data_IF_334320121298
#
_entry.id   IF_334320121298
#
_cell.length_a   1.000
_cell.length_b   1.000
_cell.length_c   1.000
_cell.angle_alpha   90.00
_cell.angle_beta   90.00
_cell.angle_gamma   90.00
#
_symmetry.space_group_name_H-M   'P 1'
#
loop_
_entity.id
_entity.type
_entity.pdbx_description
1 polymer ?
#
# COMPACT_ATOMS: atom_id res chain seq x y z
N UNK A 1 11.31 -2.18 26.40
CA UNK A 1 10.73 -1.11 26.31
C UNK A 1 10.26 -0.86 24.62
N UNK A 2 9.41 -0.43 24.39
CA UNK A 2 8.30 -0.44 22.76
C UNK A 2 8.92 1.19 22.27
N UNK A 3 9.29 1.31 21.22
CA UNK A 3 8.61 2.31 20.22
C UNK A 3 8.79 1.80 19.01
N UNK A 4 7.66 3.07 18.50
CA UNK A 4 6.86 2.90 17.61
C UNK A 4 7.28 3.95 16.38
N UNK A 5 7.67 3.48 15.44
CA UNK A 5 8.27 4.14 14.37
C UNK A 5 7.55 4.26 13.54
N UNK A 6 7.08 5.60 12.69
CA UNK A 6 6.09 5.83 12.09
C UNK A 6 6.55 5.58 10.45
N UNK A 7 6.03 5.70 9.59
CA UNK A 7 6.41 5.29 7.97
C UNK A 7 7.40 6.24 7.48
N UNK A 8 8.93 5.59 7.68
CA UNK A 8 10.13 5.91 7.65
C UNK A 8 10.66 5.86 6.19
N UNK A 9 10.42 5.37 5.24
CA UNK A 9 10.32 5.03 3.94
C UNK A 9 10.14 6.21 3.31
N UNK A 10 11.07 6.14 1.83
CA UNK A 10 10.88 7.06 0.70
C UNK A 10 9.02 7.13 -0.05
N UNK A 11 8.41 8.66 0.38
CA UNK A 11 7.06 8.68 0.35
C UNK A 11 6.51 9.96 -0.42
N UNK A 12 5.79 9.62 -1.35
CA UNK A 12 5.19 10.96 -2.26
C UNK A 12 4.26 12.34 -1.41
N UNK A 13 3.64 11.55 -0.45
CA UNK A 13 2.36 12.17 0.44
C UNK A 13 2.06 11.83 1.47
N UNK A 14 1.20 12.46 1.87
CA UNK A 14 0.44 11.85 3.57
C UNK A 14 1.24 10.92 4.52
N UNK A 15 2.14 11.91 5.07
CA UNK A 15 3.47 12.08 6.05
C UNK A 15 3.60 10.67 6.35
N UNK A 16 4.26 10.49 4.87
CA UNK A 16 4.94 8.72 4.90
C UNK A 16 4.00 7.59 4.16
N UNK A 17 2.55 7.74 4.39
CA UNK A 17 1.49 6.67 4.05
C UNK A 17 1.29 6.40 2.64
N UNK A 18 2.20 7.42 1.35
CA UNK A 18 2.27 7.27 0.05
C UNK A 18 3.60 6.72 -0.49
N UNK A 19 3.60 4.85 -0.16
CA UNK A 19 5.18 4.55 0.33
C UNK A 19 5.57 4.26 -1.32
N UNK A 20 6.56 5.12 -2.24
CA UNK A 20 7.67 5.03 -2.92
C UNK A 20 8.35 3.73 -2.73
N UNK A 21 8.76 3.58 -2.05
CA UNK A 21 10.05 1.99 -1.58
C UNK A 21 9.67 1.42 -0.37
N UNK A 22 9.48 0.24 -0.46
CA UNK A 22 9.06 -0.44 1.16
C UNK A 22 10.23 -0.88 1.68
N UNK A 23 11.48 -0.91 0.93
CA UNK A 23 12.49 -1.30 1.25
C UNK A 23 13.74 -0.67 1.67
N UNK A 24 13.45 1.05 1.45
CA UNK A 24 14.25 1.60 2.19
C UNK A 24 14.25 3.13 2.89
N UNK A 25 15.03 3.16 3.62
CA UNK A 25 15.04 4.05 4.80
C UNK A 25 14.76 5.81 3.83
N UNK A 26 14.34 6.55 4.16
CA UNK A 26 14.21 8.17 3.25
C UNK A 26 15.62 8.41 4.11
N UNK A 27 16.21 8.80 3.21
CA UNK A 27 17.88 9.47 3.13
C UNK A 27 17.74 10.72 4.04
N UNK A 28 16.90 11.36 4.36
CA UNK A 28 17.56 12.33 5.40
C UNK A 28 17.05 12.12 7.00
N UNK A 29 16.66 10.61 7.20
CA UNK A 29 16.43 10.09 8.36
C UNK A 29 17.47 9.01 8.88
N UNK A 30 18.37 8.59 7.49
CA UNK A 30 19.03 7.72 7.68
C UNK A 30 19.14 6.26 7.26
N UNK A 31 19.83 5.26 7.72
CA UNK A 31 19.71 4.00 6.84
C UNK A 31 18.91 2.60 7.37
N UNK A 32 19.12 1.30 7.16
CA UNK A 32 18.36 0.20 7.77
C UNK A 32 19.51 -0.05 8.99
N UNK A 33 20.75 0.82 9.15
CA UNK A 33 21.76 0.09 9.92
C UNK A 33 21.28 1.26 11.16
N UNK A 34 20.30 2.30 11.32
CA UNK A 34 20.08 3.16 12.44
C UNK A 34 19.18 2.61 12.78
N UNK A 35 18.32 1.64 12.00
CA UNK A 35 16.85 0.95 12.53
C UNK A 35 17.45 0.39 13.06
N UNK A 36 18.26 -0.72 12.94
CA UNK A 36 18.87 -2.45 13.49
C UNK A 36 19.47 -1.59 14.57
N UNK A 37 20.18 -0.80 15.03
CA UNK A 37 20.41 0.23 15.68
C UNK A 37 19.58 0.51 17.44
N UNK A 38 18.68 1.04 16.82
CA UNK A 38 17.49 1.27 18.10
C UNK A 38 16.88 -0.08 18.24
N UNK A 39 16.46 -1.32 17.38
CA UNK A 39 16.30 -2.47 17.20
C UNK A 39 16.74 -3.47 18.58
N UNK A 40 17.92 -2.86 19.05
CA UNK A 40 18.66 -3.49 20.01
C UNK A 40 18.47 -3.23 21.24
N UNK A 41 18.50 -1.78 21.13
CA UNK A 41 17.86 -1.30 22.85
C UNK A 41 16.14 -1.15 23.14
N UNK A 42 15.38 -1.38 21.78
CA UNK A 42 14.28 -1.51 22.00
C UNK A 42 12.91 -2.39 21.51
N UNK A 43 11.80 -2.64 21.71
CA UNK A 43 11.23 -3.53 20.83
C UNK A 43 10.30 -2.56 19.37
N UNK A 44 10.88 -3.01 18.53
CA UNK A 44 10.78 -2.23 17.18
C UNK A 44 9.91 -2.19 16.64
N UNK A 45 8.18 -1.02 16.96
CA UNK A 45 7.49 -1.30 16.03
C UNK A 45 7.20 -0.44 14.79
N UNK A 46 6.93 -1.27 13.30
CA UNK A 46 7.07 0.00 12.15
C UNK A 46 5.57 -0.36 11.81
N UNK A 47 5.14 0.43 10.94
CA UNK A 47 3.71 0.14 10.04
C UNK A 47 4.53 -0.25 8.90
N UNK A 48 3.47 -1.03 8.31
CA UNK A 48 3.27 -1.65 7.37
C UNK A 48 2.09 -1.14 6.22
N UNK A 49 2.27 -0.10 5.01
CA UNK A 49 1.25 0.65 4.78
C UNK A 49 0.56 -0.67 3.33
N UNK A 50 -0.15 -1.18 3.96
CA UNK A 50 -0.24 -2.35 2.75
C UNK A 50 -1.65 -2.10 2.25
N UNK A 51 -2.86 -1.77 1.89
CA UNK A 51 -3.38 -1.54 1.16
C UNK A 51 -3.16 -0.43 -0.40
N UNK A 52 -2.41 0.19 -0.21
CA UNK A 52 -1.99 0.93 -1.39
C UNK A 52 -0.53 1.29 -1.17
N UNK A 53 -0.12 2.05 -2.60
CA UNK A 53 1.03 2.62 -2.43
C UNK A 53 1.34 3.75 -3.35
N UNK A 54 2.40 4.76 -3.22
CA UNK A 54 2.24 5.87 -4.20
C UNK A 54 2.29 6.10 -5.64
N UNK A 55 1.70 6.49 -6.25
CA UNK A 55 1.80 6.57 -8.14
C UNK A 55 3.31 6.84 -8.19
N UNK A 56 4.36 7.02 -7.46
CA UNK A 56 5.76 7.15 -8.01
C UNK A 56 6.41 5.26 -7.59
N UNK A 57 5.69 4.74 -6.41
CA UNK A 57 6.44 3.07 -7.23
C UNK A 57 6.80 2.87 -8.39
N UNK A 58 7.60 1.56 -7.93
CA UNK A 58 7.68 1.19 -9.19
C UNK A 58 7.21 0.17 -10.27
N UNK A 59 5.85 -0.27 -8.81
CA UNK A 59 4.41 -1.49 -9.31
C UNK A 59 3.71 -0.76 -10.00
N UNK A 60 3.38 0.88 -10.12
CA UNK A 60 2.59 1.61 -10.34
C UNK A 60 3.04 2.16 -11.78
N UNK A 61 4.43 2.19 -12.41
CA UNK A 61 5.29 2.57 -13.18
C UNK A 61 5.07 1.10 -14.40
N UNK A 62 4.83 -0.03 -13.60
CA UNK A 62 4.55 -1.19 -14.39
C UNK A 62 3.34 -0.86 -14.99
N UNK A 63 2.40 -0.94 -14.08
CA UNK A 63 0.97 -0.86 -14.19
C UNK A 63 1.43 0.08 -15.40
N UNK A 64 1.38 1.23 -15.73
CA UNK A 64 1.19 2.31 -16.65
C UNK A 64 1.79 1.79 -17.86
N UNK A 65 3.08 1.04 -17.91
CA UNK A 65 3.76 0.67 -18.90
C UNK A 65 2.83 -1.16 -19.26
N UNK A 66 2.23 -1.43 -18.60
CA UNK A 66 1.98 -3.21 -19.06
C UNK A 66 2.80 -3.98 -18.73
N UNK A 67 4.32 -3.53 -18.08
CA UNK A 67 5.27 -4.48 -17.40
C UNK A 67 4.85 -5.06 -16.11
N UNK A 68 5.62 -6.13 -16.47
CA UNK A 68 5.74 -7.62 -14.64
C UNK A 68 6.56 -6.78 -14.11
N UNK A 69 6.45 -6.61 -13.00
CA UNK A 69 5.36 -7.62 -12.41
C UNK A 69 4.44 -6.83 -11.86
N UNK A 70 4.24 -5.41 -11.84
CA UNK A 70 3.24 -4.55 -11.43
C UNK A 70 1.96 -3.96 -11.91
N UNK A 71 2.57 -4.69 -13.14
CA UNK A 71 0.59 -4.54 -14.37
C UNK A 71 -0.54 -4.78 -14.02
N UNK A 72 0.13 -5.87 -12.99
CA UNK A 72 -1.74 -6.76 -12.71
C UNK A 72 -1.83 -6.19 -10.96
N UNK A 73 -1.11 -5.60 -10.22
CA UNK A 73 -1.05 -5.48 -8.85
C UNK A 73 -2.14 -4.51 -8.38
N UNK A 74 -3.10 -3.49 -9.13
CA UNK A 74 -3.37 -2.48 -9.06
C UNK A 74 -4.89 -3.02 -9.02
N UNK A 75 -6.24 -2.59 -8.04
CA UNK A 75 -7.27 -2.79 -8.47
C UNK A 75 -7.94 -1.51 -9.60
N UNK A 76 -8.42 -2.21 -10.82
CA UNK A 76 -8.80 -1.16 -11.39
C UNK A 76 -10.51 -1.56 -12.16
N UNK A 77 -11.35 -0.58 -12.52
CA UNK A 77 -12.88 -0.53 -12.39
C UNK A 77 -13.03 -0.26 -13.67
N UNK A 78 -14.14 -0.87 -14.01
CA UNK A 78 -14.88 -0.87 -15.59
C UNK A 78 -15.59 0.45 -15.27
N UNK A 79 -15.91 0.88 -16.32
CA UNK A 79 -16.74 2.30 -16.45
C UNK A 79 -18.04 2.32 -15.80
N UNK A 80 -18.50 3.14 -14.85
CA UNK A 80 -19.76 3.39 -14.36
C UNK A 80 -20.23 2.17 -13.02
N UNK A 81 -19.07 1.65 -12.12
CA UNK A 81 -19.75 1.21 -11.40
C UNK A 81 -20.47 1.54 -10.08
N UNK A 82 -21.33 0.78 -9.25
CA UNK A 82 -22.37 1.47 -8.52
C UNK A 82 -21.74 1.25 -7.37
N UNK A 83 -20.94 2.44 -6.95
CA UNK A 83 -20.33 2.80 -5.93
C UNK A 83 -20.96 3.43 -4.60
N UNK A 84 -22.55 3.64 -4.95
CA UNK A 84 -23.26 3.67 -3.65
C UNK A 84 -23.25 3.50 -1.73
N UNK A 85 -22.96 2.28 -2.11
CA UNK A 85 -22.22 1.67 -0.32
C UNK A 85 -21.34 1.73 -0.11
N UNK A 86 -19.99 2.19 -1.02
CA UNK A 86 -18.58 2.12 -0.65
C UNK A 86 -18.39 3.01 0.54
N UNK A 87 -17.68 2.47 1.48
CA UNK A 87 -17.59 3.87 2.57
C UNK A 87 -16.09 3.67 3.00
N UNK A 88 -16.09 5.10 2.72
CA UNK A 88 -14.24 5.79 2.94
C UNK A 88 -14.20 6.76 3.87
N UNK A 89 -12.44 6.94 4.16
CA UNK A 89 -12.72 8.20 5.21
C UNK A 89 -12.20 9.56 4.71
N UNK A 90 -12.43 9.46 3.31
CA UNK A 90 -11.80 10.88 2.53
C UNK A 90 -13.36 11.39 1.40
N UNK A 91 -12.97 12.61 1.07
CA UNK A 91 -13.93 13.10 0.30
C UNK A 91 -13.35 13.17 -1.05
N UNK A 92 -12.16 12.79 -1.38
CA UNK A 92 -11.67 12.88 -2.70
C UNK A 92 -12.54 11.50 -4.18
N UNK A 93 -12.46 11.64 -5.29
CA UNK A 93 -13.13 10.85 -5.99
C UNK A 93 -12.29 9.30 -5.47
N UNK A 94 -12.97 8.48 -5.31
CA UNK A 94 -12.65 7.54 -5.38
C UNK A 94 -11.80 6.41 -6.22
N UNK A 95 -12.33 6.74 -7.68
CA UNK A 95 -11.45 6.11 -9.13
C UNK A 95 -11.20 7.14 -9.42
N UNK A 96 -9.64 6.90 -9.60
CA UNK A 96 -8.37 8.14 -10.04
C UNK A 96 -8.52 7.93 -11.74
N UNK A 97 -8.79 8.55 -12.65
CA UNK A 97 -8.31 8.02 -14.00
C UNK A 97 -6.35 8.20 -14.59
N UNK A 98 -6.02 7.46 -15.19
CA UNK A 98 -4.64 7.26 -15.61
C UNK A 98 -4.53 6.32 -16.50
N UNK A 99 -3.60 7.25 -17.71
CA UNK A 99 -2.95 7.21 -18.67
C UNK A 99 -1.94 5.90 -18.89
N UNK A 100 -2.65 4.89 -19.63
CA UNK A 100 -1.96 3.81 -19.46
C UNK A 100 -1.44 3.35 -21.02
N UNK A 101 -0.39 3.02 -21.25
CA UNK A 101 0.32 1.91 -22.82
C UNK A 101 -0.95 1.03 -23.60
N UNK A 102 -1.61 0.90 -22.84
CA UNK A 102 -3.13 0.53 -23.10
C UNK A 102 -4.45 1.44 -23.11
N UNK A 103 -4.10 2.34 -22.76
CA UNK A 103 -5.05 3.46 -22.88
C UNK A 103 -5.98 4.29 -21.68
N UNK A 104 -6.74 5.12 -21.43
CA UNK A 104 -7.30 5.42 -20.14
C UNK A 104 -7.86 4.75 -19.43
N UNK A 105 -7.51 4.39 -18.26
CA UNK A 105 -7.74 3.18 -16.85
C UNK A 105 -8.55 3.83 -15.37
N UNK A 106 -9.48 3.43 -14.98
CA UNK A 106 -9.52 3.87 -13.63
C UNK A 106 -8.98 3.25 -12.38
N UNK A 107 -8.64 3.43 -11.71
CA UNK A 107 -7.92 3.02 -10.36
C UNK A 107 -8.51 3.41 -9.10
N UNK A 108 -8.63 2.74 -8.37
CA UNK A 108 -9.29 2.76 -7.19
C UNK A 108 -7.94 3.73 -6.06
N UNK A 109 -9.01 4.63 -5.60
CA UNK A 109 -7.94 5.70 -4.90
C UNK A 109 -8.77 5.99 -3.49
N UNK A 110 -8.61 4.84 -2.52
CA UNK A 110 -9.15 4.69 -1.27
C UNK A 110 -8.97 6.19 -0.40
N UNK A 111 -8.12 6.73 -0.24
CA UNK A 111 -7.68 7.39 0.41
C UNK A 111 -6.80 8.78 -0.44
N UNK A 112 -6.26 8.86 -1.82
CA UNK A 112 -6.03 10.58 -2.26
C UNK A 112 -5.77 9.35 -3.98
N UNK A 113 -5.43 10.47 -4.63
CA UNK A 113 -5.46 10.08 -5.96
C UNK A 113 -3.39 9.55 -6.58
N UNK A 114 -3.00 9.98 -5.50
CA UNK A 114 -1.40 9.39 -5.10
C UNK A 114 -1.36 7.87 -4.32
N UNK A 115 -2.83 7.79 -3.79
CA UNK A 115 -2.21 6.13 -2.35
C UNK A 115 -3.04 5.55 -3.59
N UNK A 116 -2.18 4.93 -4.70
CA UNK A 116 -3.74 3.94 -5.38
C UNK A 116 -3.59 2.53 -4.74
N UNK A 117 -4.36 2.07 -4.81
CA UNK A 117 -4.93 0.50 -3.95
C UNK A 117 -4.54 -0.53 -4.80
N UNK A 118 -4.07 -1.73 -3.54
CA UNK A 118 -3.22 -2.75 -4.12
C UNK A 118 -4.51 -3.84 -4.21
N UNK A 119 -4.75 -4.67 -5.92
CA UNK A 119 -5.41 -6.08 -5.95
C UNK A 119 -5.05 -7.21 -5.08
N UNK A 120 -5.29 -7.31 -4.17
CA UNK A 120 -5.43 -8.69 -2.67
C UNK A 120 -5.74 -9.76 -3.45
N UNK A 121 -6.97 -9.52 -4.30
CA UNK A 121 -7.77 -10.73 -5.08
C UNK A 121 -6.34 -11.47 -6.18
N UNK A 122 -5.30 -10.78 -6.07
CA UNK A 122 -4.16 -11.21 -6.92
C UNK A 122 -2.89 -11.66 -5.52
N UNK A 123 -3.25 -13.02 -6.30
CA UNK A 123 -1.95 -13.70 -4.92
C UNK A 123 -0.69 -13.22 -4.63
N UNK A 124 -0.11 -13.00 -5.96
CA UNK A 124 1.24 -12.39 -5.98
C UNK A 124 1.63 -11.02 -4.94
N UNK A 125 0.60 -10.22 -4.94
CA UNK A 125 0.29 -8.77 -4.20
C UNK A 125 0.54 -9.38 -2.71
N UNK A 126 -0.20 -10.13 -2.39
CA UNK A 126 -0.03 -10.63 -1.13
C UNK A 126 1.41 -11.50 -0.95
N UNK A 127 2.19 -11.92 -1.88
CA UNK A 127 3.70 -12.68 -1.68
C UNK A 127 4.35 -11.66 -1.37
N UNK A 128 4.57 -10.05 -2.33
CA UNK A 128 5.01 -9.38 -2.10
C UNK A 128 5.47 -8.67 -0.69
N UNK A 129 4.09 -8.57 -0.09
CA UNK A 129 3.84 -8.08 1.13
C UNK A 129 4.40 -8.88 2.13
N UNK A 130 4.09 -10.26 1.81
CA UNK A 130 5.25 -11.03 2.38
C UNK A 130 6.36 -11.49 2.67
N UNK A 131 7.00 -11.16 1.77
CA UNK A 131 8.45 -10.51 1.43
C UNK A 131 8.94 -9.29 2.18
N UNK A 132 8.39 -8.06 2.23
CA UNK A 132 8.08 -6.89 2.83
C UNK A 132 8.39 -7.65 4.34
N UNK A 133 7.39 -8.07 4.77
CA UNK A 133 7.09 -8.20 6.35
C UNK A 133 8.56 -9.08 6.84
N UNK A 134 8.94 -10.27 5.39
CA UNK A 134 10.06 -10.96 6.36
C UNK A 134 11.27 -10.11 6.18
N UNK A 135 11.15 -8.82 5.30
CA UNK A 135 12.12 -8.37 5.55
C UNK A 135 12.51 -6.97 6.31
N UNK A 136 11.81 -6.56 6.95
CA UNK A 136 11.14 -5.99 8.23
C UNK A 136 11.58 -6.62 8.96
N UNK A 137 10.74 -7.80 9.46
CA UNK A 137 11.39 -8.65 10.52
C UNK A 137 12.69 -9.09 10.65
N UNK A 138 13.27 -9.15 9.70
CA UNK A 138 15.11 -9.58 9.59
C UNK A 138 15.85 -7.94 9.85
N UNK A 139 15.28 -7.05 9.95
CA UNK A 139 16.38 -5.63 9.68
C UNK A 139 15.81 -5.44 11.56
N UNK A 140 14.92 -5.84 12.17
CA UNK A 140 14.89 -5.85 13.88
C UNK A 140 13.28 -5.12 14.12
N UNK A 141 12.42 -5.09 13.07
CA UNK A 141 11.20 -4.54 13.53
C UNK A 141 10.61 -6.02 14.44
N UNK A 142 10.26 -6.20 15.52
CA UNK A 142 9.75 -7.14 16.54
C UNK A 142 7.65 -7.19 16.20
N UNK A 143 7.38 -5.71 16.22
CA UNK A 143 5.76 -5.59 15.79
C UNK A 143 5.45 -4.84 14.78
N UNK A 144 4.88 -5.14 14.32
CA UNK A 144 3.98 -4.77 12.61
C UNK A 144 3.00 -4.58 13.03
N UNK A 145 2.83 -2.91 11.97
CA UNK A 145 1.38 -2.32 12.64
C UNK A 145 0.90 -2.04 10.87
N UNK A 146 -0.29 -2.85 10.67
CA UNK A 146 -1.01 -3.31 9.37
C UNK A 146 -1.86 -2.12 9.22
N UNK A 147 -1.41 -0.83 8.27
CA UNK A 147 -1.98 0.37 8.43
C UNK A 147 -3.38 -0.29 7.13
N UNK A 148 -4.57 0.54 7.73
CA UNK A 148 -5.53 0.35 6.76
C UNK A 148 -5.91 -0.98 6.17
N UNK A 149 -5.76 -1.81 6.72
CA UNK A 149 -6.35 -3.40 6.27
C UNK A 149 -8.22 -3.51 6.22
N UNK A 150 -8.66 -2.46 7.04
CA UNK A 150 -10.71 -2.77 6.37
C UNK A 150 -10.58 -2.37 5.23
N UNK A 151 -9.95 -2.08 4.23
CA UNK A 151 -10.18 -1.48 2.52
C UNK A 151 -9.72 -2.65 2.07
N UNK A 152 -8.50 -3.68 2.12
CA UNK A 152 -8.14 -4.29 1.01
C UNK A 152 -8.84 -5.63 -0.01
N UNK A 153 -10.38 -5.39 0.68
CA UNK A 153 -10.81 -5.98 -0.80
C UNK A 153 -11.91 -5.30 -1.02
N UNK A 154 -12.21 -5.56 -2.16
CA UNK A 154 -13.36 -4.31 -2.91
C UNK A 154 -14.38 -5.24 -3.53
N UNK A 155 -15.44 -5.26 -3.78
CA UNK A 155 -16.38 -6.09 -4.17
C UNK A 155 -17.83 -5.00 -4.49
N UNK A 156 -18.07 -4.65 -5.56
CA UNK A 156 -19.20 -3.86 -6.06
C UNK A 156 -19.95 -4.33 -5.89
N UNK A 157 -21.11 -3.47 -4.94
CA UNK A 157 -22.79 -3.43 -4.46
C UNK A 157 -22.35 -3.80 -3.12
N UNK A 158 -21.50 -3.65 -2.30
CA UNK A 158 -20.52 -3.85 -0.50
C UNK A 158 -20.14 -2.15 -0.24
N UNK A 159 -19.66 -2.30 0.96
CA UNK A 159 -19.15 -0.84 1.44
C UNK A 159 -17.78 -1.03 1.59
N UNK A 160 -17.11 -2.01 0.47
CA UNK A 160 -16.02 -2.43 0.48
C UNK A 160 -14.86 -2.37 1.68
N UNK A 161 -15.25 -2.56 3.25
CA UNK A 161 -14.93 -2.31 4.24
C UNK A 161 -14.76 -3.11 5.28
N UNK A 162 -14.14 -4.18 5.95
CA UNK A 162 -13.99 -4.84 6.54
C UNK A 162 -14.86 -6.22 6.32
N UNK A 163 -14.97 -6.61 4.60
CA UNK A 163 -15.44 -7.66 3.96
C UNK A 163 -14.98 -8.89 4.64
N UNK A 164 -15.38 -9.73 4.85
CA UNK A 164 -14.99 -11.37 5.11
C UNK A 164 -14.02 -11.76 4.59
N UNK A 165 -13.87 -11.55 2.99
CA UNK A 165 -12.14 -11.76 1.84
C UNK A 165 -10.93 -10.86 2.68
N UNK A 166 -11.44 -9.39 3.14
CA UNK A 166 -10.21 -8.76 3.82
C UNK A 166 -9.60 -9.68 4.97
N UNK A 167 -10.09 -10.07 6.08
CA UNK A 167 -10.02 -11.24 7.21
C UNK A 167 -9.10 -12.14 6.76
N UNK A 168 -9.35 -13.23 5.53
CA UNK A 168 -8.69 -14.34 5.30
C UNK A 168 -7.55 -13.95 4.71
N UNK A 169 -7.15 -12.55 4.10
CA UNK A 169 -5.51 -12.60 3.61
C UNK A 169 -4.44 -12.05 5.22
#
# INVERSE_FOLDING_TARGET
>A
SGIHILPFFPSSSDDGFAVVDYEKVRTDLGDWSDVQNLARDFDLMVDLVINHCSREHIWFTDYITNAAPGKDYFYEQTPHPDLSQVLRPRNSPLLTEVHTREGVKRVWTTFSDDQVDLNFANPNVLMEFARILFFYARNGARYIRLDAIAYLWKRIGTTCMSLPETHMV
#
